data_IF_203983128752
#
_entry.id   IF_203983128752
#
_cell.length_a   1.000
_cell.length_b   1.000
_cell.length_c   1.000
_cell.angle_alpha   90.00
_cell.angle_beta   90.00
_cell.angle_gamma   90.00
#
_symmetry.space_group_name_H-M   'P 1'
#
loop_
_entity.id
_entity.type
_entity.pdbx_description
1 polymer ?
#
# COMPACT_ATOMS: atom_id res chain seq x y z
N UNK A 1 11.73 -1.09 36.17
CA UNK A 1 10.88 -0.24 35.78
C UNK A 1 10.67 -0.52 34.43
N UNK A 2 9.77 -0.77 34.33
CA UNK A 2 8.76 -0.71 32.81
C UNK A 2 8.98 0.48 31.96
N UNK A 3 10.01 0.91 31.09
CA UNK A 3 9.88 2.18 30.74
C UNK A 3 8.77 2.42 30.03
N UNK A 4 8.08 3.27 29.80
CA UNK A 4 7.12 3.78 28.59
C UNK A 4 8.33 3.44 27.23
N UNK A 5 7.97 2.60 26.81
CA UNK A 5 8.48 2.12 25.55
C UNK A 5 6.89 2.63 24.49
N UNK A 6 7.55 3.56 23.02
CA UNK A 6 6.90 3.94 22.76
C UNK A 6 6.04 2.83 21.26
N UNK A 7 6.80 2.15 21.23
CA UNK A 7 6.86 0.67 20.32
C UNK A 7 6.04 -0.47 21.41
N UNK A 8 5.77 -0.37 22.64
CA UNK A 8 5.14 -1.04 23.23
C UNK A 8 3.38 -0.82 23.23
N UNK A 9 3.12 -0.09 22.80
CA UNK A 9 1.86 0.47 22.66
C UNK A 9 1.44 -0.58 21.39
N UNK A 10 -0.04 -1.27 21.50
CA UNK A 10 -0.35 -1.72 20.82
C UNK A 10 -1.08 -0.86 19.47
N UNK A 11 -0.83 -0.31 18.30
CA UNK A 11 -1.07 0.51 16.87
C UNK A 11 -1.92 -0.71 16.67
N UNK A 12 -3.68 -0.58 16.40
CA UNK A 12 -4.80 -1.43 16.23
C UNK A 12 -4.57 -0.31 15.01
N UNK A 13 -3.80 -0.99 13.83
CA UNK A 13 -4.78 -0.83 12.19
C UNK A 13 -6.03 -1.32 11.95
N UNK A 14 -7.18 -1.04 11.92
CA UNK A 14 -8.46 -1.61 12.20
C UNK A 14 -8.82 -2.14 10.42
N UNK A 15 -7.50 -1.01 9.12
CA UNK A 15 -8.02 -1.33 8.01
C UNK A 15 -6.60 -0.94 7.12
N UNK A 16 -6.29 -1.88 5.86
CA UNK A 16 -5.44 -2.22 5.18
C UNK A 16 -5.92 -2.34 3.68
N UNK A 17 -5.15 -1.84 3.17
CA UNK A 17 -5.61 -2.09 1.56
C UNK A 17 -4.12 -2.49 0.95
N UNK A 18 -4.44 -3.33 -0.20
CA UNK A 18 -3.89 -4.01 -0.91
C UNK A 18 -4.31 -3.72 -2.91
N UNK A 19 -3.28 -3.54 -3.16
CA UNK A 19 -3.46 -3.20 -4.78
C UNK A 19 -3.65 -5.25 -5.65
N UNK A 20 -4.30 -5.18 -6.32
CA UNK A 20 -4.95 -5.95 -7.52
C UNK A 20 -3.73 -5.85 -8.98
N UNK A 21 -3.21 -6.67 -9.03
CA UNK A 21 -2.02 -6.15 -10.16
C UNK A 21 -2.72 -6.62 -11.31
N UNK A 22 -4.15 -7.44 -11.61
CA UNK A 22 -4.55 -8.04 -12.61
C UNK A 22 -5.24 -6.66 -13.47
N UNK A 23 -5.89 -5.56 -12.46
CA UNK A 23 -6.41 -4.28 -12.47
C UNK A 23 -5.70 -3.23 -12.70
N UNK A 24 -4.50 -3.40 -12.22
CA UNK A 24 -3.64 -2.05 -11.89
C UNK A 24 -2.77 -2.14 -13.13
N UNK A 25 -3.18 -0.65 -13.86
CA UNK A 25 -2.74 -0.28 -15.12
C UNK A 25 -1.19 0.39 -15.04
N UNK A 26 -0.63 0.68 -13.66
CA UNK A 26 0.67 0.91 -13.45
C UNK A 26 0.94 2.88 -14.06
N UNK A 27 -0.37 3.37 -13.87
CA UNK A 27 -0.74 4.77 -14.38
C UNK A 27 0.16 5.86 -12.93
N UNK A 28 0.65 5.36 -11.70
CA UNK A 28 1.04 6.27 -10.90
C UNK A 28 0.40 7.09 -9.86
N UNK A 29 -0.92 7.05 -10.26
CA UNK A 29 -1.40 8.19 -9.57
C UNK A 29 -1.81 7.73 -8.43
N UNK A 30 -1.58 6.73 -7.33
CA UNK A 30 -1.55 6.47 -6.43
C UNK A 30 -0.41 6.88 -5.35
N UNK A 31 0.73 6.95 -6.01
CA UNK A 31 2.65 7.43 -5.91
C UNK A 31 2.24 8.73 -5.71
N UNK A 32 1.99 9.44 -6.65
CA UNK A 32 1.59 11.46 -6.50
C UNK A 32 1.00 11.93 -5.17
N UNK A 33 0.57 10.69 -4.27
CA UNK A 33 -0.24 11.33 -2.80
C UNK A 33 1.46 11.24 -1.78
N UNK A 34 2.79 10.84 -2.31
CA UNK A 34 3.46 10.58 -1.17
C UNK A 34 3.21 9.28 0.16
N UNK A 35 2.00 8.46 -0.16
CA UNK A 35 1.89 7.49 0.77
C UNK A 35 3.38 7.04 1.28
N UNK A 36 3.63 6.61 2.43
CA UNK A 36 5.00 5.73 2.28
C UNK A 36 5.38 4.33 2.60
N UNK A 37 3.94 4.21 2.46
CA UNK A 37 3.38 2.69 2.43
C UNK A 37 3.16 1.95 0.92
N UNK A 38 3.54 2.91 -0.01
CA UNK A 38 3.47 2.52 -1.42
C UNK A 38 4.42 2.27 -2.08
N UNK A 39 5.02 0.81 -2.30
CA UNK A 39 6.53 0.56 -2.85
C UNK A 39 6.07 0.75 -4.40
N UNK A 40 7.33 0.78 -5.50
CA UNK A 40 7.42 0.36 -6.86
C UNK A 40 7.89 -0.40 -6.69
N UNK A 41 7.65 -2.24 -7.12
CA UNK A 41 7.72 -3.01 -7.24
C UNK A 41 8.42 -3.53 -8.75
N UNK A 42 9.21 -4.57 -9.15
CA UNK A 42 9.02 -5.48 -10.80
C UNK A 42 8.07 -6.04 -10.15
N UNK A 43 6.67 -5.95 -11.66
CA UNK A 43 5.58 -6.61 -11.80
C UNK A 43 6.06 -7.82 -12.69
N UNK A 44 7.20 -8.24 -13.40
CA UNK A 44 7.60 -9.64 -13.85
C UNK A 44 9.25 -9.58 -14.00
N UNK A 45 9.04 -11.32 -13.76
CA UNK A 45 10.80 -11.71 -13.66
C UNK A 45 11.38 -11.07 -15.18
N UNK A 46 10.25 -11.56 -15.96
CA UNK A 46 10.53 -11.49 -17.84
C UNK A 46 10.75 -10.33 -18.45
N UNK A 47 10.23 -9.49 -18.01
CA UNK A 47 9.78 -7.82 -18.32
C UNK A 47 10.55 -6.97 -16.90
N UNK A 48 11.62 -6.64 -16.89
CA UNK A 48 12.10 -5.95 -15.57
C UNK A 48 11.38 -4.48 -16.34
N UNK A 49 11.31 -4.16 -16.98
CA UNK A 49 10.75 -2.58 -17.35
C UNK A 49 9.18 -2.46 -17.06
N UNK A 50 8.80 -3.67 -16.74
CA UNK A 50 7.29 -3.40 -15.95
C UNK A 50 7.35 -3.19 -14.91
N UNK A 51 7.27 -2.11 -14.21
CA UNK A 51 6.90 -1.64 -12.79
C UNK A 51 5.23 -1.91 -12.52
N UNK A 52 4.86 -2.14 -11.38
CA UNK A 52 3.90 -2.38 -10.26
C UNK A 52 3.89 -1.16 -9.00
N UNK A 53 2.65 -0.55 -8.31
CA UNK A 53 2.60 -0.40 -7.01
C UNK A 53 2.29 -1.70 -6.04
N UNK A 54 3.05 -1.56 -5.18
CA UNK A 54 2.54 -2.82 -3.99
C UNK A 54 2.21 -1.73 -2.93
N UNK A 55 1.34 -2.14 -2.19
CA UNK A 55 1.06 -1.39 -0.91
C UNK A 55 1.71 -2.44 0.61
N UNK A 56 2.76 -2.11 1.57
CA UNK A 56 3.21 -2.30 2.29
C UNK A 56 2.07 -2.39 3.64
N UNK A 57 1.90 -3.94 4.07
CA UNK A 57 0.43 -3.90 5.31
C UNK A 57 1.28 -3.24 6.62
N UNK A 58 2.23 -3.47 6.90
CA UNK A 58 3.33 -3.10 8.05
C UNK A 58 3.08 -1.16 8.46
N UNK A 59 3.54 -0.53 6.80
CA UNK A 59 2.93 0.86 6.90
C UNK A 59 1.94 1.16 6.79
N UNK A 60 1.09 0.42 6.20
CA UNK A 60 -0.47 0.76 5.73
C UNK A 60 -1.13 1.28 7.19
N UNK A 61 -1.65 2.52 7.50
CA UNK A 61 -2.18 2.88 8.45
C UNK A 61 -3.98 2.88 8.24
N UNK A 62 -3.87 2.62 6.95
CA UNK A 62 -5.22 2.70 6.63
C UNK A 62 -6.36 3.84 6.16
N UNK A 63 -5.61 4.93 5.82
CA UNK A 63 -6.41 6.53 5.49
C UNK A 63 -7.20 6.26 4.29
N UNK A 64 -7.37 5.24 3.50
CA UNK A 64 -7.91 5.55 2.45
C UNK A 64 -7.74 6.27 0.97
N UNK A 65 -6.93 6.97 1.09
CA UNK A 65 -6.76 8.22 0.48
C UNK A 65 -6.18 7.61 -1.18
N UNK A 66 -5.47 6.40 -1.27
CA UNK A 66 -4.89 5.80 -2.61
C UNK A 66 -6.63 4.93 -3.26
N UNK A 67 -7.38 4.51 -2.39
CA UNK A 67 -8.56 4.06 -3.07
C UNK A 67 -9.21 5.02 -3.89
N UNK A 68 -9.42 6.54 -3.31
CA UNK A 68 -10.22 7.84 -3.90
C UNK A 68 -9.58 8.23 -5.19
N UNK A 69 -7.59 8.02 -5.36
CA UNK A 69 -7.43 8.48 -6.80
C UNK A 69 -7.47 6.76 -7.81
N UNK A 70 -7.33 5.94 -7.35
CA UNK A 70 -7.54 4.79 -8.04
C UNK A 70 -8.76 4.94 -9.41
N UNK A 71 -8.60 5.13 -10.63
CA UNK A 71 -9.87 4.90 -11.60
C UNK A 71 -10.28 3.73 -11.91
N UNK A 72 -9.13 2.53 -11.61
CA UNK A 72 -9.16 1.44 -12.43
C UNK A 72 -9.88 0.53 -11.21
N UNK A 73 -9.88 0.81 -9.71
CA UNK A 73 -10.98 -0.04 -8.74
C UNK A 73 -9.82 -0.94 -8.36
N UNK A 74 -8.18 -0.88 -8.67
CA UNK A 74 -6.99 -1.96 -8.73
C UNK A 74 -7.00 -1.63 -6.84
N UNK A 75 -7.07 -1.07 -6.31
CA UNK A 75 -6.79 -0.41 -4.70
C UNK A 75 -8.17 -1.01 -3.99
N UNK A 76 -7.84 -2.27 -3.23
CA UNK A 76 -9.34 -2.46 -2.43
C UNK A 76 -8.73 -3.07 -0.59
N UNK A 77 -9.76 -2.77 -0.01
CA UNK A 77 -9.39 -3.06 1.95
C UNK A 77 -8.83 -4.65 1.62
N UNK A 78 -8.31 -5.34 2.30
CA UNK A 78 -7.53 -6.68 2.43
C UNK A 78 -7.01 -6.48 4.08
N UNK A 79 -7.24 -8.09 4.03
CA UNK A 79 -6.88 -7.95 5.78
C UNK A 79 -5.55 -9.04 5.34
N UNK A 80 -4.75 -8.72 6.46
CA UNK A 80 -3.38 -9.33 6.56
C UNK A 80 -3.16 -9.82 7.81
#
# INVERSE_FOLDING_TARGET
SKKACILGGKVVVARQYGIDFDLCKACGACLRLGCPAIEVIEASETDPKKRKARINPVLCVGCAMCVQVCKFNAIKETTF
#
